data_IF_335335239638
#
_entry.id   IF_335335239638
#
_cell.length_a   1.000
_cell.length_b   1.000
_cell.length_c   1.000
_cell.angle_alpha   90.00
_cell.angle_beta   90.00
_cell.angle_gamma   90.00
#
_symmetry.space_group_name_H-M   'P 1'
#
loop_
_entity.id
_entity.type
_entity.pdbx_description
1 polymer ?
#
# COMPACT_ATOMS: atom_id res chain seq x y z
N UNK A 1 21.19 33.95 -4.61
CA UNK A 1 20.68 33.50 -3.21
C UNK A 1 20.11 31.61 -3.43
N UNK A 2 21.06 30.82 -3.50
CA UNK A 2 20.46 29.70 -3.90
C UNK A 2 19.37 28.53 -2.42
N UNK A 3 18.65 28.77 -2.47
CA UNK A 3 18.06 28.01 -1.16
C UNK A 3 18.27 26.77 -0.55
N UNK A 4 19.03 26.29 -0.06
CA UNK A 4 19.96 25.01 -0.44
C UNK A 4 18.84 24.28 0.53
N UNK A 5 17.57 24.15 0.62
CA UNK A 5 16.21 23.35 0.98
C UNK A 5 15.65 22.78 0.37
N UNK A 6 15.66 22.23 -0.90
CA UNK A 6 14.83 20.91 -1.53
C UNK A 6 15.87 20.04 -2.33
N UNK A 7 17.09 19.71 -1.19
CA UNK A 7 17.41 18.39 -2.13
C UNK A 7 16.91 17.59 -1.17
N UNK A 8 16.38 16.74 -2.46
CA UNK A 8 15.48 15.37 -2.28
C UNK A 8 16.77 14.17 -1.51
N UNK A 9 16.69 13.96 -0.48
CA UNK A 9 17.33 13.36 -0.18
C UNK A 9 17.64 11.70 -0.88
N UNK A 10 17.21 11.04 -1.64
CA UNK A 10 17.32 10.44 -2.86
C UNK A 10 18.51 10.69 -3.71
N UNK A 11 18.65 11.79 -3.53
CA UNK A 11 19.57 12.41 -4.89
C UNK A 11 21.12 11.91 -4.86
N UNK A 12 21.54 11.31 -3.48
CA UNK A 12 22.75 11.33 -3.19
C UNK A 12 22.89 9.69 -3.64
N UNK A 13 23.64 8.95 -4.65
CA UNK A 13 24.20 8.26 -5.08
C UNK A 13 23.44 6.80 -5.90
N UNK A 14 23.70 7.13 -7.17
CA UNK A 14 23.70 6.20 -7.89
C UNK A 14 24.11 4.66 -7.70
N UNK A 15 23.19 4.50 -7.10
CA UNK A 15 23.62 3.05 -7.38
C UNK A 15 22.08 2.08 -7.36
N UNK A 16 21.93 2.24 -8.47
CA UNK A 16 20.33 1.96 -8.82
C UNK A 16 20.90 0.10 -9.15
N UNK A 17 20.54 -0.57 -8.04
CA UNK A 17 20.62 -2.17 -8.39
C UNK A 17 18.78 -1.27 -9.04
N UNK A 18 19.03 -2.27 -10.57
CA UNK A 18 17.58 -1.98 -11.16
C UNK A 18 16.42 -2.36 -10.20
N UNK A 19 15.66 -1.61 -10.14
CA UNK A 19 14.15 -1.84 -9.46
C UNK A 19 13.45 -2.95 -10.00
N UNK A 20 13.98 -3.69 -9.68
CA UNK A 20 13.19 -4.79 -10.29
C UNK A 20 11.72 -4.97 -11.34
N UNK A 21 11.73 -4.27 -12.12
CA UNK A 21 10.28 -3.80 -12.68
C UNK A 21 9.19 -4.97 -12.02
N UNK A 22 8.98 -5.43 -11.38
CA UNK A 22 8.00 -6.32 -11.32
C UNK A 22 6.83 -6.10 -12.58
N UNK A 23 7.35 -6.15 -13.63
CA UNK A 23 6.76 -7.34 -14.88
C UNK A 23 6.42 -8.32 -14.40
N UNK A 24 5.74 -8.65 -13.32
CA UNK A 24 5.59 -9.67 -12.80
C UNK A 24 3.84 -9.34 -13.86
N UNK A 25 3.56 -9.93 -15.00
CA UNK A 25 2.85 -11.16 -15.17
C UNK A 25 2.16 -12.21 -14.11
N UNK A 26 1.97 -11.72 -12.67
CA UNK A 26 1.07 -12.40 -12.26
C UNK A 26 -0.05 -13.23 -12.42
N UNK A 27 0.06 -14.30 -13.07
CA UNK A 27 -1.43 -14.93 -13.09
C UNK A 27 -2.20 -14.01 -11.84
N UNK A 28 -3.59 -13.35 -12.03
CA UNK A 28 -4.15 -12.71 -11.19
C UNK A 28 -4.28 -13.89 -9.60
N UNK A 29 -3.86 -13.47 -9.06
CA UNK A 29 -3.37 -13.55 -7.21
C UNK A 29 -5.12 -14.30 -7.06
N UNK A 30 -5.36 -14.99 -6.61
CA UNK A 30 -6.91 -15.94 -6.29
C UNK A 30 -7.47 -14.68 -5.77
N UNK A 31 -8.36 -13.76 -6.05
CA UNK A 31 -9.33 -12.55 -5.80
C UNK A 31 -9.26 -12.89 -4.40
N UNK A 32 -8.90 -12.11 -3.28
CA UNK A 32 -9.14 -12.26 -1.71
C UNK A 32 -9.74 -11.22 -1.28
N UNK A 33 -10.80 -11.13 -0.68
CA UNK A 33 -11.38 -10.46 0.30
C UNK A 33 -11.26 -10.19 1.52
N UNK A 34 -10.81 -8.85 1.84
CA UNK A 34 -10.26 -8.63 3.05
C UNK A 34 -11.38 -8.47 4.40
N UNK A 35 -11.38 -9.35 5.13
CA UNK A 35 -12.77 -9.02 6.19
C UNK A 35 -11.88 -8.91 7.42
N UNK A 36 -12.91 -8.24 8.36
CA UNK A 36 -12.80 -8.25 10.04
C UNK A 36 -12.55 -9.82 10.46
N UNK A 37 -11.44 -10.12 11.12
CA UNK A 37 -10.92 -10.68 12.12
C UNK A 37 -12.56 -11.87 13.03
N UNK A 38 -13.13 -10.08 13.71
CA UNK A 38 -13.63 -10.15 14.51
C UNK A 38 -15.58 -10.70 14.11
N UNK A 39 -16.07 -9.66 13.47
CA UNK A 39 -17.48 -9.58 12.68
C UNK A 39 -17.71 -10.14 11.06
N UNK A 40 -16.21 -10.74 10.70
CA UNK A 40 -16.30 -11.32 9.01
C UNK A 40 -16.96 -9.97 8.14
N UNK A 41 -17.16 -9.03 9.03
CA UNK A 41 -17.74 -7.55 7.74
C UNK A 41 -16.66 -7.38 7.07
N UNK A 42 -16.94 -7.23 5.87
CA UNK A 42 -15.58 -6.59 4.56
C UNK A 42 -15.51 -4.57 5.04
N UNK A 43 -16.40 -4.55 5.49
CA UNK A 43 -16.39 -3.13 6.02
C UNK A 43 -14.82 -2.84 6.66
N UNK A 44 -14.10 -2.19 6.46
CA UNK A 44 -12.85 -2.24 7.19
C UNK A 44 -11.66 -1.13 6.50
N UNK A 45 -11.42 -0.19 7.08
CA UNK A 45 -10.38 0.87 6.94
C UNK A 45 -8.95 0.69 7.42
N UNK A 46 -7.99 0.70 6.40
CA UNK A 46 -6.76 0.66 6.91
C UNK A 46 -5.97 1.84 6.52
N UNK A 47 -4.71 2.24 7.15
CA UNK A 47 -3.68 3.29 6.78
C UNK A 47 -2.99 2.55 5.72
N UNK A 48 -2.34 3.77 4.53
CA UNK A 48 -1.88 3.44 3.24
C UNK A 48 -1.15 4.78 3.48
N UNK A 49 -0.17 4.58 2.76
CA UNK A 49 1.10 5.70 2.12
C UNK A 49 0.54 5.10 0.60
N UNK A 50 0.55 6.22 -0.16
CA UNK A 50 0.29 6.87 -1.38
C UNK A 50 1.33 8.12 -2.34
N UNK A 51 2.27 7.32 -3.35
CA UNK A 51 3.15 8.22 -3.43
C UNK A 51 2.98 8.69 -4.88
N UNK A 52 3.17 10.17 -5.27
CA UNK A 52 3.80 10.47 -6.86
C UNK A 52 4.46 9.95 -7.13
N UNK A 53 3.41 9.04 -8.68
CA UNK A 53 4.68 8.46 -9.82
C UNK A 53 4.71 10.07 -10.93
N UNK A 54 5.98 9.91 -11.17
CA UNK A 54 6.33 10.80 -12.31
C UNK A 54 5.90 9.91 -13.70
N UNK A 55 6.41 9.21 -13.84
CA UNK A 55 5.78 8.12 -15.13
C UNK A 55 4.43 8.16 -15.57
N UNK A 56 3.70 7.47 -14.30
CA UNK A 56 2.23 7.62 -14.84
C UNK A 56 1.53 8.83 -14.28
N UNK A 57 2.32 10.09 -14.08
CA UNK A 57 1.85 11.25 -13.74
C UNK A 57 0.20 11.26 -12.84
N UNK A 58 -0.10 10.17 -11.97
CA UNK A 58 -0.87 9.63 -10.84
C UNK A 58 -0.08 9.41 -9.31
N UNK A 59 -0.91 9.54 -8.27
CA UNK A 59 -0.91 9.14 -6.98
C UNK A 59 -0.77 7.51 -7.10
N UNK A 60 -0.02 6.43 -6.60
CA UNK A 60 0.02 5.44 -7.11
C UNK A 60 0.30 4.84 -5.04
N UNK A 61 -0.33 3.86 -4.60
CA UNK A 61 -0.19 3.11 -3.49
C UNK A 61 1.51 2.78 -3.24
N UNK A 62 1.56 3.08 -2.37
CA UNK A 62 3.38 2.76 -1.98
C UNK A 62 3.39 1.59 -1.09
N UNK A 63 2.53 1.84 0.03
CA UNK A 63 2.93 0.76 1.00
C UNK A 63 0.99 0.56 1.98
N UNK A 64 1.40 -0.60 2.58
CA UNK A 64 0.08 -0.38 3.53
C UNK A 64 0.71 -0.67 4.62
N UNK A 65 0.09 -0.17 5.98
CA UNK A 65 0.73 -0.37 7.30
C UNK A 65 0.26 -1.68 7.93
N UNK A 66 1.01 -2.45 8.64
CA UNK A 66 1.13 -3.74 9.18
C UNK A 66 0.18 -2.84 10.54
N UNK A 67 -0.95 -1.94 10.79
CA UNK A 67 -1.34 -1.76 11.46
C UNK A 67 -2.63 -2.54 12.13
N UNK A 68 -3.25 -3.04 13.15
CA UNK A 68 -4.50 -3.83 12.77
C UNK A 68 -5.75 -2.53 12.14
N UNK A 69 -6.59 -2.50 11.16
CA UNK A 69 -7.31 -2.19 10.39
C UNK A 69 -8.38 -1.84 11.38
N UNK A 70 -9.38 -0.82 11.17
CA UNK A 70 -10.62 -0.21 11.97
C UNK A 70 -11.75 -0.86 10.91
N UNK A 71 -12.53 -1.78 11.50
CA UNK A 71 -13.65 -2.45 11.54
C UNK A 71 -14.52 -1.02 11.76
N UNK A 72 -15.63 -0.56 10.70
CA UNK A 72 -17.01 0.23 10.92
C UNK A 72 -18.02 -0.77 11.94
N UNK A 73 -18.36 -1.90 12.06
CA UNK A 73 -19.17 -2.56 12.50
C UNK A 73 -19.28 -3.07 14.01
N UNK A 74 -17.67 -3.18 13.87
CA UNK A 74 -16.96 -3.52 15.73
C UNK A 74 -16.90 -2.41 16.57
N UNK A 75 -16.73 -1.43 15.66
CA UNK A 75 -16.19 0.54 15.88
C UNK A 75 -15.03 0.45 16.81
N UNK A 76 -13.98 -0.90 16.23
CA UNK A 76 -12.85 -0.83 16.88
C UNK A 76 -11.57 -1.26 16.07
N UNK A 77 -10.52 -1.50 16.33
CA UNK A 77 -9.38 -2.33 15.83
C UNK A 77 -9.23 -3.29 15.50
N UNK A 78 -9.24 -4.12 14.93
CA UNK A 78 -9.10 -5.75 14.13
C UNK A 78 -8.36 -6.47 12.97
N UNK A 79 -8.17 -7.08 13.20
CA UNK A 79 -6.79 -7.94 12.44
C UNK A 79 -7.77 -8.06 11.30
N UNK A 80 -7.01 -8.16 9.76
CA UNK A 80 -7.53 -7.97 8.23
C UNK A 80 -7.61 -10.05 8.20
N UNK A 81 -9.00 -10.77 7.96
CA UNK A 81 -8.43 -12.20 7.21
C UNK A 81 -8.51 -11.87 5.87
N UNK A 82 -8.16 -12.86 5.21
CA UNK A 82 -8.30 -12.83 3.56
C UNK A 82 -9.09 -13.94 3.39
N UNK A 83 -10.44 -13.82 2.52
CA UNK A 83 -11.71 -14.88 2.53
C UNK A 83 -11.17 -15.15 0.71
N UNK A 84 -10.74 -16.44 0.14
CA UNK A 84 -11.11 -16.65 -1.46
C UNK A 84 -12.36 -16.20 -1.80
N UNK A 85 -12.27 -15.57 -2.47
CA UNK A 85 -13.50 -15.02 -3.34
C UNK A 85 -13.91 -16.62 -4.36
N UNK A 86 -15.07 -16.81 -3.64
CA UNK A 86 -15.10 -18.15 -4.89
C UNK A 86 -15.57 -17.79 -6.42
#
# INVERSE_FOLDING_TARGET
>A
MTHPSLLNPFNAHQHQEPAKSFSRRAAPAPRATPVCSSCQSDDIIGHATVQWSNESQEWELASTFAQPAHCNHCNGRCEIKWLPTN
#
